data_IF_222436766952
#
_entry.id   IF_222436766952
#
_cell.length_a   1.000
_cell.length_b   1.000
_cell.length_c   1.000
_cell.angle_alpha   90.00
_cell.angle_beta   90.00
_cell.angle_gamma   90.00
#
_symmetry.space_group_name_H-M   'P 1'
#
loop_
_entity.id
_entity.type
_entity.pdbx_description
1 polymer ?
#
# COMPACT_ATOMS: atom_id res chain seq x y z
N UNK A 1 9.56 -5.45 -29.52
CA UNK A 1 8.54 -5.94 -29.21
C UNK A 1 8.36 -5.46 -27.67
N UNK A 2 9.05 -6.05 -26.37
CA UNK A 2 8.84 -5.61 -25.24
C UNK A 2 8.90 -4.13 -24.66
N UNK A 3 9.84 -3.54 -25.30
CA UNK A 3 9.94 -1.67 -25.09
C UNK A 3 8.57 -1.36 -25.83
N UNK A 4 8.25 -1.59 -26.59
CA UNK A 4 7.05 -0.78 -27.16
C UNK A 4 5.89 -0.93 -26.75
N UNK A 5 5.52 -2.82 -25.79
CA UNK A 5 4.67 -2.87 -25.08
C UNK A 5 4.83 -2.13 -23.48
N UNK A 6 6.07 -1.81 -22.87
CA UNK A 6 5.91 -1.03 -22.11
C UNK A 6 5.84 0.34 -22.05
N UNK A 7 6.01 1.16 -23.47
CA UNK A 7 6.11 2.24 -23.77
C UNK A 7 4.39 2.22 -24.07
N UNK A 8 3.40 1.57 -24.47
CA UNK A 8 2.24 1.85 -24.54
C UNK A 8 1.87 1.46 -23.31
N UNK A 9 2.11 0.77 -22.17
CA UNK A 9 1.48 0.74 -20.72
C UNK A 9 1.81 2.06 -20.14
N UNK A 10 2.91 2.88 -20.30
CA UNK A 10 3.11 3.68 -19.49
C UNK A 10 2.24 5.03 -20.04
N UNK A 11 1.90 5.80 -21.74
CA UNK A 11 1.22 5.71 -22.32
C UNK A 11 -0.66 5.72 -21.75
N UNK A 12 -0.59 4.57 -21.41
CA UNK A 12 -1.86 4.41 -21.08
C UNK A 12 -2.29 4.92 -19.62
N UNK A 13 -1.59 4.66 -18.96
CA UNK A 13 -1.81 4.43 -17.45
C UNK A 13 -1.70 6.41 -17.23
N UNK A 14 -0.83 7.33 -17.97
CA UNK A 14 -1.06 8.61 -18.08
C UNK A 14 -1.76 9.28 -18.65
N UNK A 15 -2.95 8.17 -19.21
CA UNK A 15 -3.34 8.89 -20.03
C UNK A 15 -5.41 8.61 -19.48
N UNK A 16 -4.87 7.25 -18.33
CA UNK A 16 -5.86 6.78 -16.97
C UNK A 16 -6.20 8.39 -16.23
N UNK A 17 -4.71 8.54 -15.60
CA UNK A 17 -4.26 9.26 -14.25
C UNK A 17 -2.96 9.97 -14.67
N UNK A 18 -3.12 11.00 -14.86
CA UNK A 18 -1.92 11.85 -15.32
C UNK A 18 -1.58 12.25 -13.66
N UNK A 19 -1.73 12.36 -12.58
CA UNK A 19 -1.82 12.68 -11.32
C UNK A 19 -0.78 11.22 -10.66
N UNK A 20 -1.39 10.40 -11.00
CA UNK A 20 -1.21 9.32 -10.09
C UNK A 20 -0.09 8.78 -11.01
N UNK A 21 0.05 8.58 -11.43
CA UNK A 21 1.17 8.20 -12.85
C UNK A 21 2.84 9.44 -12.39
N UNK A 22 2.36 10.65 -12.48
CA UNK A 22 3.43 11.49 -12.01
C UNK A 22 4.03 11.27 -11.07
N UNK A 23 3.21 11.30 -9.68
CA UNK A 23 3.76 10.47 -8.56
C UNK A 23 4.07 9.05 -8.36
N UNK A 24 3.88 8.23 -9.03
CA UNK A 24 4.53 7.24 -8.52
C UNK A 24 5.82 7.08 -9.74
N UNK A 25 5.59 7.84 -10.62
CA UNK A 25 7.63 7.90 -11.87
C UNK A 25 8.61 8.56 -10.48
N UNK A 26 7.72 9.97 -9.91
CA UNK A 26 8.91 10.34 -8.73
C UNK A 26 9.18 9.79 -7.49
N UNK A 27 8.12 8.83 -7.22
CA UNK A 27 8.45 7.62 -6.01
C UNK A 27 9.38 6.42 -6.89
N UNK A 28 9.04 6.16 -8.01
CA UNK A 28 10.06 5.03 -8.25
C UNK A 28 11.57 5.81 -8.38
N UNK A 29 11.58 6.76 -9.43
CA UNK A 29 12.97 7.04 -8.82
C UNK A 29 13.53 7.87 -6.90
N UNK A 30 13.09 8.05 -6.68
CA UNK A 30 12.96 7.94 -5.00
C UNK A 30 13.72 6.35 -4.80
N UNK A 31 12.46 5.67 -5.06
CA UNK A 31 13.25 4.33 -4.53
C UNK A 31 14.59 3.91 -4.80
N UNK A 32 14.92 4.03 -6.41
CA UNK A 32 16.11 4.10 -6.55
C UNK A 32 17.26 4.97 -6.00
N UNK A 33 16.79 6.06 -5.81
CA UNK A 33 18.01 7.32 -4.64
C UNK A 33 17.88 6.75 -3.41
N UNK A 34 16.83 6.22 -2.92
CA UNK A 34 17.29 6.38 -1.43
C UNK A 34 17.79 4.54 -1.64
N UNK A 35 17.73 3.50 -1.96
CA UNK A 35 18.23 2.22 -2.47
C UNK A 35 20.02 2.25 -2.45
N UNK A 36 19.90 3.34 -3.35
CA UNK A 36 21.49 3.59 -3.28
C UNK A 36 22.18 3.88 -2.24
N UNK A 37 21.08 5.03 -1.40
CA UNK A 37 21.31 5.60 0.22
C UNK A 37 21.78 4.27 0.98
N UNK A 38 20.97 3.16 0.99
CA UNK A 38 20.84 2.22 1.95
C UNK A 38 22.01 1.43 1.65
N UNK A 39 22.60 1.73 0.61
CA UNK A 39 23.85 0.89 0.59
C UNK A 39 25.67 1.65 0.84
N UNK A 40 25.05 3.31 0.52
CA UNK A 40 26.68 3.53 0.31
C UNK A 40 26.51 4.95 1.72
N UNK A 41 25.22 5.11 2.64
CA UNK A 41 25.09 5.87 3.71
C UNK A 41 25.41 4.83 5.03
N UNK A 42 26.26 5.17 5.71
CA UNK A 42 26.18 4.38 6.93
C UNK A 42 25.64 5.23 7.74
N UNK A 43 24.72 5.55 7.84
CA UNK A 43 23.63 6.22 8.68
C UNK A 43 22.67 5.11 9.36
N UNK A 44 22.29 4.82 10.52
CA UNK A 44 21.55 4.01 11.16
C UNK A 44 20.61 4.93 11.84
N UNK A 45 18.84 4.31 11.81
CA UNK A 45 17.78 4.56 12.45
C UNK A 45 16.97 3.93 13.07
N UNK A 46 17.35 3.37 14.41
CA UNK A 46 16.75 2.61 15.14
C UNK A 46 17.00 1.13 14.78
N UNK A 47 18.37 0.79 14.81
CA UNK A 47 19.18 -0.36 14.46
C UNK A 47 19.19 -0.88 12.80
N UNK A 48 18.40 -0.04 12.12
CA UNK A 48 18.34 0.01 10.25
C UNK A 48 18.56 1.13 9.59
N UNK A 49 19.42 0.70 8.47
CA UNK A 49 19.94 1.85 7.60
C UNK A 49 19.25 3.06 7.16
N UNK A 50 19.52 3.83 7.66
CA UNK A 50 18.35 5.20 7.65
C UNK A 50 17.56 5.10 6.44
N UNK A 51 18.58 4.94 5.24
CA UNK A 51 17.38 4.84 3.74
C UNK A 51 16.24 3.96 3.87
N UNK A 52 16.38 3.22 4.70
CA UNK A 52 16.05 1.44 4.26
C UNK A 52 14.55 1.98 4.21
N UNK A 53 14.11 2.63 5.38
CA UNK A 53 12.57 2.77 5.17
C UNK A 53 12.24 3.72 4.36
N UNK A 54 12.67 4.63 3.82
CA UNK A 54 12.09 5.45 2.52
C UNK A 54 12.01 4.97 1.37
N UNK A 55 13.33 4.02 1.11
CA UNK A 55 13.25 3.13 0.14
C UNK A 55 11.99 2.10 0.45
N UNK A 56 11.31 1.01 1.08
CA UNK A 56 10.19 0.81 1.16
C UNK A 56 8.88 1.81 0.73
N UNK A 57 9.03 2.75 1.58
CA UNK A 57 7.90 3.49 0.96
C UNK A 57 7.91 4.03 -0.36
N UNK A 58 9.06 4.41 -0.70
CA UNK A 58 8.80 5.07 -2.29
C UNK A 58 8.23 4.00 -2.98
N UNK A 59 8.69 2.57 -3.21
CA UNK A 59 8.37 1.85 -3.59
C UNK A 59 6.95 1.33 -3.83
N UNK A 60 6.66 1.44 -2.26
CA UNK A 60 5.07 0.91 -2.09
C UNK A 60 4.19 1.89 -2.45
N UNK A 61 4.18 3.20 -2.64
CA UNK A 61 3.74 4.58 -2.69
C UNK A 61 3.32 4.25 -5.01
N UNK A 62 4.69 3.85 -5.21
CA UNK A 62 4.65 3.97 -6.81
C UNK A 62 3.89 3.02 -6.84
N UNK A 63 3.68 1.43 -6.39
CA UNK A 63 3.08 0.46 -6.68
C UNK A 63 1.38 1.12 -6.51
N UNK A 64 1.06 1.99 -5.22
CA UNK A 64 -0.33 1.66 -4.71
C UNK A 64 -0.98 3.18 -5.76
N UNK A 65 0.03 4.14 -6.46
CA UNK A 65 -0.31 4.83 -7.29
C UNK A 65 -0.74 4.69 -8.88
N UNK A 66 0.14 3.56 -9.43
CA UNK A 66 -0.16 2.45 -10.67
C UNK A 66 -1.14 1.66 -10.16
N UNK A 67 -1.11 1.14 -9.39
CA UNK A 67 -2.52 0.29 -9.19
C UNK A 67 -3.69 0.89 -9.08
N UNK A 68 -3.76 2.14 -8.62
CA UNK A 68 -5.00 3.14 -8.39
C UNK A 68 -5.01 3.80 -9.83
N UNK A 69 -4.18 4.29 -10.43
CA UNK A 69 -4.23 4.59 -11.39
C UNK A 69 -4.65 4.02 -13.07
N UNK A 70 -4.19 2.45 -12.92
CA UNK A 70 -5.11 1.58 -13.88
C UNK A 70 -6.56 1.21 -13.38
N UNK A 71 -6.95 0.85 -12.06
CA UNK A 71 -7.85 0.66 -11.29
C UNK A 71 -9.42 1.56 -11.47
N UNK A 72 -8.93 2.85 -11.39
CA UNK A 72 -10.14 3.93 -11.26
C UNK A 72 -10.85 4.28 -12.05
N UNK A 73 -10.04 3.57 -13.34
CA UNK A 73 -11.33 3.57 -14.52
C UNK A 73 -12.58 2.74 -15.07
N UNK A 74 -12.09 1.73 -13.89
CA UNK A 74 -13.13 0.82 -13.87
C UNK A 74 -14.20 0.99 -12.67
N UNK A 75 -13.82 1.66 -11.78
CA UNK A 75 -15.01 2.34 -10.97
C UNK A 75 -15.78 3.34 -11.12
N UNK A 76 -16.94 2.67 -10.78
CA UNK A 76 -18.47 3.73 -11.55
C UNK A 76 -18.81 5.12 -10.71
N UNK A 77 -18.12 5.83 -10.75
CA UNK A 77 -18.14 7.02 -9.99
C UNK A 77 -17.68 8.69 -11.01
N UNK A 78 -18.58 9.01 -10.34
CA UNK A 78 -18.50 10.46 -11.00
C UNK A 78 -17.06 11.03 -11.73
N UNK A 79 -16.25 11.04 -12.76
CA UNK A 79 -15.09 11.40 -13.16
C UNK A 79 -14.41 12.24 -12.15
N UNK A 80 -15.10 13.51 -11.99
CA UNK A 80 -14.83 14.80 -11.18
C UNK A 80 -13.83 14.12 -10.09
N UNK A 81 -15.06 13.57 -8.99
CA UNK A 81 -15.30 12.66 -7.74
C UNK A 81 -13.52 12.40 -7.68
N UNK A 82 -13.53 11.08 -8.77
CA UNK A 82 -12.33 10.23 -9.39
C UNK A 82 -11.15 11.35 -9.33
N UNK A 83 -10.75 12.10 -10.08
CA UNK A 83 -10.16 13.09 -9.99
C UNK A 83 -9.27 13.70 -9.05
N UNK A 84 -10.63 14.40 -7.93
CA UNK A 84 -10.63 14.50 -6.72
C UNK A 84 -9.35 13.33 -5.91
N UNK A 85 -10.11 12.46 -6.34
CA UNK A 85 -9.38 12.05 -4.89
C UNK A 85 -8.34 11.09 -5.45
N UNK A 86 -7.81 11.09 -6.47
CA UNK A 86 -6.69 10.80 -7.14
C UNK A 86 -5.19 11.81 -6.67
N UNK A 87 -5.73 13.44 -7.02
CA UNK A 87 -5.21 14.40 -6.03
C UNK A 87 -4.80 14.60 -4.48
N UNK A 88 -5.37 13.75 -4.04
CA UNK A 88 -6.07 14.00 -2.27
C UNK A 88 -4.74 12.62 -1.85
N UNK A 89 -4.55 11.49 -3.41
CA UNK A 89 -4.30 10.56 -2.91
C UNK A 89 -2.56 10.86 -3.39
N UNK A 90 -2.20 11.74 -5.07
CA UNK A 90 -0.79 11.83 -5.02
C UNK A 90 -0.23 12.88 -4.30
N UNK A 91 -1.25 13.98 -3.73
CA UNK A 91 -0.48 15.22 -2.61
C UNK A 91 -0.10 14.47 -1.55
N UNK A 92 -0.78 13.90 -1.20
CA UNK A 92 -1.12 13.20 0.54
C UNK A 92 0.66 11.99 0.72
N UNK A 93 0.53 11.00 -0.49
CA UNK A 93 1.50 10.25 -0.45
C UNK A 93 2.85 11.50 -0.94
N UNK A 94 2.70 12.10 -1.73
CA UNK A 94 4.20 12.74 -2.02
C UNK A 94 4.60 13.98 -0.45
N UNK A 95 3.43 14.03 0.58
CA UNK A 95 3.87 14.81 1.84
C UNK A 95 4.53 13.97 2.45
N UNK A 96 3.66 12.29 2.64
CA UNK A 96 4.38 11.19 3.29
C UNK A 96 5.86 11.00 3.19
N UNK A 97 6.07 10.87 1.86
CA UNK A 97 7.29 10.49 1.14
C UNK A 97 8.69 11.13 1.73
N UNK A 98 8.16 12.95 1.31
CA UNK A 98 8.91 13.81 1.39
C UNK A 98 9.58 13.95 3.24
N UNK A 99 8.56 14.19 4.14
CA UNK A 99 8.58 14.27 5.22
C UNK A 99 9.40 12.38 5.85
N UNK A 100 8.57 11.44 5.56
CA UNK A 100 9.70 10.00 5.41
C UNK A 100 11.35 10.33 5.63
N UNK A 101 11.75 10.73 4.08
CA UNK A 101 13.15 11.31 3.41
C UNK A 101 13.85 12.29 3.96
N UNK A 102 13.14 13.18 4.59
CA UNK A 102 13.43 14.54 5.44
C UNK A 102 14.00 13.97 7.10
N UNK A 103 13.34 13.18 7.63
CA UNK A 103 13.29 12.39 9.12
C UNK A 103 14.77 11.75 8.59
N UNK A 104 14.98 10.78 7.43
CA UNK A 104 15.98 9.79 7.60
C UNK A 104 16.85 10.56 7.05
N UNK A 105 16.87 11.38 6.23
CA UNK A 105 18.11 12.89 6.02
C UNK A 105 18.86 13.48 7.43
N UNK A 106 18.40 13.56 8.68
CA UNK A 106 18.22 14.02 10.00
C UNK A 106 18.75 13.20 10.91
N UNK A 107 18.70 11.72 10.64
CA UNK A 107 19.45 10.72 10.95
C UNK A 107 18.02 10.27 12.48
N UNK A 108 17.00 10.61 12.04
CA UNK A 108 15.59 10.30 13.07
C UNK A 108 14.99 9.66 12.66
N UNK A 109 14.00 9.10 13.36
CA UNK A 109 12.71 8.60 13.21
C UNK A 109 11.40 8.73 12.62
N UNK A 110 10.80 8.79 11.84
CA UNK A 110 10.17 9.89 11.13
C UNK A 110 8.57 9.32 11.44
N UNK A 111 8.22 7.84 12.36
CA UNK A 111 7.18 7.60 13.13
C UNK A 111 7.68 7.68 14.50
N UNK A 112 6.76 7.63 15.40
CA UNK A 112 6.96 7.75 17.06
C UNK A 112 8.46 8.96 17.90
N UNK A 113 8.87 9.31 16.81
CA UNK A 113 9.59 10.82 17.19
C UNK A 113 8.85 11.68 17.86
N UNK A 114 9.52 11.95 19.01
CA UNK A 114 8.55 13.02 19.63
C UNK A 114 9.99 13.34 20.90
N UNK A 115 11.42 13.94 19.92
CA UNK A 115 12.20 14.00 21.03
C UNK A 115 12.18 15.49 20.63
N UNK A 116 11.59 16.85 19.65
CA UNK A 116 11.50 17.84 19.89
C UNK A 116 10.07 17.77 19.10
N UNK A 117 9.61 19.37 19.18
CA UNK A 117 8.08 20.02 19.15
C UNK A 117 8.25 19.70 17.35
N UNK A 118 9.47 19.70 16.52
CA UNK A 118 9.15 19.77 15.48
C UNK A 118 8.71 18.23 14.45
N UNK A 119 9.78 17.25 15.74
CA UNK A 119 9.16 15.99 14.89
C UNK A 119 8.24 15.46 15.61
N UNK A 120 7.68 15.57 16.62
CA UNK A 120 5.83 16.22 16.83
C UNK A 120 5.07 16.29 15.98
N UNK A 121 5.72 17.32 15.55
CA UNK A 121 4.51 17.69 14.71
C UNK A 121 4.59 17.25 12.95
N UNK A 122 5.66 16.71 12.59
CA UNK A 122 5.54 16.25 11.21
C UNK A 122 5.05 14.49 11.73
N UNK A 123 5.25 14.19 13.02
CA UNK A 123 4.26 12.77 13.04
C UNK A 123 2.75 12.44 12.97
N UNK A 124 2.70 13.51 14.10
CA UNK A 124 1.09 14.26 13.44
C UNK A 124 0.91 14.81 12.16
N UNK A 125 1.46 15.55 11.32
CA UNK A 125 0.79 15.79 9.77
C UNK A 125 1.08 14.21 8.98
N UNK A 126 1.79 13.27 9.19
CA UNK A 126 1.69 12.10 8.27
C UNK A 126 0.49 11.37 8.88
N UNK A 127 0.26 10.79 10.18
CA UNK A 127 -0.71 10.59 10.97
C UNK A 127 -2.28 11.15 10.15
N UNK A 128 -2.25 12.23 10.01
CA UNK A 128 -3.60 13.03 9.44
C UNK A 128 -3.40 12.82 7.99
N UNK A 129 -2.46 13.02 7.15
CA UNK A 129 -2.45 12.65 6.21
C UNK A 129 -2.63 11.28 5.39
N UNK A 130 -2.31 10.42 6.43
CA UNK A 130 -2.58 9.29 5.70
C UNK A 130 -4.29 8.17 6.24
N UNK A 131 -4.44 9.18 6.61
CA UNK A 131 -5.83 8.69 7.66
C UNK A 131 -6.55 9.25 6.02
N UNK A 132 -6.59 10.75 5.79
CA UNK A 132 -6.97 11.42 4.93
C UNK A 132 -6.97 10.33 3.23
N UNK A 133 -5.94 9.85 2.96
CA UNK A 133 -5.89 9.33 2.10
C UNK A 133 -6.67 8.00 1.98
N UNK A 134 -6.09 7.57 3.19
CA UNK A 134 -7.09 6.42 3.13
C UNK A 134 -8.56 5.98 3.07
N UNK A 135 -9.07 7.19 3.27
CA UNK A 135 -10.36 7.68 3.79
C UNK A 135 -11.05 7.89 2.20
N UNK A 136 -10.58 8.61 1.01
CA UNK A 136 -10.34 9.16 -0.01
C UNK A 136 -10.42 7.88 -0.88
N UNK A 137 -9.53 6.88 -0.97
CA UNK A 137 -9.97 5.36 -1.29
C UNK A 137 -10.86 4.45 -0.81
N UNK A 138 -11.38 4.88 0.43
CA UNK A 138 -11.90 4.04 0.47
C UNK A 138 -13.68 4.86 0.46
N UNK A 139 -13.80 5.53 -0.36
CA UNK A 139 -15.10 6.49 -0.58
C UNK A 139 -14.84 5.84 -1.89
N UNK A 140 -13.95 5.94 -2.84
CA UNK A 140 -14.15 5.21 -4.17
C UNK A 140 -14.86 4.12 -4.48
N UNK A 141 -14.85 3.28 -2.93
CA UNK A 141 -15.45 2.02 -3.18
C UNK A 141 -16.41 1.76 -2.57
N UNK A 142 -16.67 2.82 -1.77
CA UNK A 142 -18.33 3.00 -1.01
C UNK A 142 -19.00 3.53 -2.12
N UNK A 143 -19.04 4.27 -3.22
CA UNK A 143 -19.48 4.68 -3.85
C UNK A 143 -19.72 4.28 -5.56
N UNK A 144 -18.31 3.69 -5.54
CA UNK A 144 -18.89 2.61 -6.82
C UNK A 144 -19.85 1.29 -6.85
N UNK A 145 -19.69 0.72 -5.18
CA UNK A 145 -20.70 -0.34 -5.13
C UNK A 145 -22.03 -0.46 -5.10
N UNK A 146 -22.34 1.00 -5.01
CA UNK A 146 -23.91 1.06 -5.46
C UNK A 146 -24.41 1.39 -6.72
N UNK A 147 -23.46 1.38 -7.79
CA UNK A 147 -23.52 1.52 -9.16
C UNK A 147 -22.85 0.46 -10.07
N UNK A 148 -23.62 0.17 -11.51
CA UNK A 148 -23.55 -0.87 -12.14
C UNK A 148 -22.16 -0.78 -12.53
N UNK A 149 -21.16 -1.70 -12.64
CA UNK A 149 -19.48 -2.14 -13.38
C UNK A 149 -19.91 -2.08 -14.78
N UNK A 150 -19.23 -1.79 -15.64
CA UNK A 150 -18.77 -2.16 -16.83
C UNK A 150 -17.75 -3.37 -17.25
N UNK A 151 -17.07 -3.73 -16.27
CA UNK A 151 -16.15 -5.02 -16.12
C UNK A 151 -17.18 -6.20 -15.80
N UNK A 152 -16.26 -7.33 -16.08
CA UNK A 152 -16.46 -8.56 -15.75
C UNK A 152 -17.29 -8.31 -13.66
N UNK A 153 -18.05 -9.11 -13.58
CA UNK A 153 -18.61 -9.13 -11.97
C UNK A 153 -17.22 -9.64 -11.26
N UNK A 154 -16.82 -10.61 -11.38
CA UNK A 154 -15.62 -11.17 -10.99
C UNK A 154 -14.23 -9.92 -10.83
N UNK A 155 -13.75 -9.35 -11.54
CA UNK A 155 -13.34 -7.85 -11.88
C UNK A 155 -13.85 -7.08 -10.59
N UNK A 156 -14.50 -6.33 -10.83
CA UNK A 156 -15.68 -5.72 -9.67
C UNK A 156 -15.41 -5.82 -8.41
N UNK A 157 -15.87 -7.66 -8.13
CA UNK A 157 -15.66 -7.79 -6.95
C UNK A 157 -14.21 -7.70 -6.18
N UNK A 158 -13.39 -8.42 -7.44
CA UNK A 158 -11.81 -8.25 -6.52
C UNK A 158 -11.47 -6.98 -6.64
N UNK A 159 -11.98 -5.65 -7.46
CA UNK A 159 -11.77 -4.54 -7.24
C UNK A 159 -12.31 -4.10 -5.52
N UNK A 160 -13.63 -4.21 -5.54
CA UNK A 160 -14.33 -3.59 -4.31
C UNK A 160 -13.60 -4.21 -2.83
N UNK A 161 -13.45 -5.82 -2.93
CA UNK A 161 -12.63 -6.84 -1.37
C UNK A 161 -11.42 -6.23 -1.83
N UNK A 162 -10.48 -5.85 -2.60
CA UNK A 162 -9.01 -5.57 -2.73
C UNK A 162 -8.98 -3.67 -2.04
N UNK A 163 -10.12 -3.40 -2.54
CA UNK A 163 -9.89 -1.71 -1.71
C UNK A 163 -10.92 -2.31 -0.52
N UNK A 164 -11.34 -3.20 0.13
CA UNK A 164 -11.88 -2.66 1.38
C UNK A 164 -11.07 -3.48 2.38
N UNK A 165 -10.07 -4.61 2.02
CA UNK A 165 -8.60 -5.06 2.91
C UNK A 165 -7.69 -3.94 2.80
N UNK A 166 -7.77 -3.55 1.79
CA UNK A 166 -6.48 -2.38 1.96
C UNK A 166 -6.80 -1.35 2.49
N UNK A 167 -8.15 -0.68 3.40
CA UNK A 167 -8.37 0.27 4.03
C UNK A 167 -8.43 -0.24 5.59
N UNK A 168 -8.83 -1.60 5.47
CA UNK A 168 -8.33 -2.71 6.78
C UNK A 168 -6.84 -2.68 7.15
N UNK A 169 -6.07 -3.20 6.27
CA UNK A 169 -4.92 -2.86 6.09
C UNK A 169 -3.90 -1.75 6.55
N UNK A 170 -4.60 -0.81 6.25
CA UNK A 170 -4.11 0.73 6.42
C UNK A 170 -4.36 1.48 7.56
N UNK A 171 -5.58 0.90 8.31
CA UNK A 171 -5.24 0.95 9.82
C UNK A 171 -5.03 0.57 10.83
N UNK A 172 -4.41 -1.02 10.29
CA UNK A 172 -3.79 -1.50 11.25
C UNK A 172 -2.50 -1.00 11.40
N UNK A 173 -2.00 0.20 10.30
CA UNK A 173 -0.71 0.78 10.56
C UNK A 173 -0.75 1.67 11.99
N UNK A 174 -1.94 2.13 12.41
CA UNK A 174 -2.50 2.84 13.39
C UNK A 174 -1.87 1.78 14.61
N UNK A 175 -2.41 0.70 14.78
CA UNK A 175 -2.14 -0.38 15.50
C UNK A 175 -1.23 -0.53 15.98
N UNK A 176 -0.10 -0.66 14.50
CA UNK A 176 1.49 -0.78 14.67
C UNK A 176 1.90 0.11 15.49
N UNK A 177 1.12 1.66 15.49
CA UNK A 177 1.74 2.64 15.93
C UNK A 177 1.48 2.75 17.43
N UNK A 178 0.66 2.00 18.07
CA UNK A 178 0.40 1.79 19.35
C UNK A 178 0.90 0.86 19.99
N UNK A 179 0.96 -0.36 19.53
CA UNK A 179 1.48 -1.69 19.48
C UNK A 179 3.30 -1.79 19.06
N UNK A 180 4.25 -0.89 18.84
CA UNK A 180 5.43 -0.90 18.48
C UNK A 180 6.23 0.26 19.49
N UNK A 181 5.75 0.94 20.46
CA UNK A 181 5.91 1.12 21.51
C UNK A 181 6.48 0.03 22.30
N UNK A 182 6.44 -1.35 21.92
CA UNK A 182 6.51 -2.85 23.24
C UNK A 182 7.67 -3.39 22.07
N UNK A 183 8.05 -3.20 21.18
CA UNK A 183 8.72 -4.30 20.72
C UNK A 183 10.18 -4.56 21.16
N UNK A 184 9.47 -5.97 21.76
CA UNK A 184 10.14 -7.01 22.70
C UNK A 184 11.11 -7.26 21.98
N UNK A 185 12.49 -7.13 22.70
CA UNK A 185 13.91 -7.23 21.73
C UNK A 185 13.88 -9.18 22.15
N UNK A 186 13.24 -9.62 21.19
CA UNK A 186 12.95 -10.96 20.91
C UNK A 186 14.68 -11.69 19.99
N UNK A 187 14.98 -12.46 20.74
CA UNK A 187 16.26 -13.57 19.89
C UNK A 187 15.81 -14.08 18.80
N UNK A 188 14.93 -13.67 18.12
CA UNK A 188 14.05 -14.18 16.87
C UNK A 188 14.48 -13.90 15.60
N UNK A 189 15.09 -15.25 14.68
CA UNK A 189 15.35 -14.30 12.93
C UNK A 189 14.76 -13.24 12.77
N UNK A 190 15.19 -12.63 12.07
CA UNK A 190 14.39 -12.14 10.91
C UNK A 190 14.52 -12.12 9.64
N UNK A 191 13.27 -12.02 8.97
CA UNK A 191 13.42 -11.83 7.45
C UNK A 191 14.55 -11.49 6.84
N UNK A 192 14.96 -11.98 5.97
CA UNK A 192 16.16 -11.16 5.29
C UNK A 192 15.50 -10.44 4.37
N UNK A 193 16.20 -9.62 3.98
CA UNK A 193 15.97 -7.86 3.34
C UNK A 193 15.09 -7.08 4.10
N UNK A 194 13.86 -7.14 4.46
CA UNK A 194 12.95 -6.39 5.00
C UNK A 194 12.94 -6.31 6.30
N UNK A 195 13.65 -7.02 7.05
CA UNK A 195 14.36 -7.14 8.82
C UNK A 195 13.17 -7.46 9.77
N UNK A 196 11.89 -7.94 9.28
CA UNK A 196 10.55 -8.40 9.93
C UNK A 196 10.71 -9.62 10.88
N UNK A 197 10.28 -9.66 11.82
CA UNK A 197 10.33 -10.78 13.16
C UNK A 197 8.75 -11.38 12.68
N UNK A 198 8.78 -12.61 12.73
CA UNK A 198 7.84 -13.62 12.56
C UNK A 198 6.35 -13.53 13.77
N UNK A 199 7.31 -13.41 14.74
CA UNK A 199 5.82 -13.00 15.79
C UNK A 199 6.61 -11.86 16.77
N UNK A 200 5.46 -10.99 16.72
CA UNK A 200 5.72 -9.88 17.98
C UNK A 200 6.04 -8.92 16.93
N UNK A 201 5.94 -9.22 15.21
CA UNK A 201 6.29 -7.59 14.67
C UNK A 201 5.29 -7.53 13.57
N UNK A 202 3.87 -6.46 13.64
CA UNK A 202 2.77 -6.14 12.71
C UNK A 202 2.98 -6.05 11.42
N UNK A 203 4.35 -5.59 11.10
CA UNK A 203 4.91 -5.25 9.70
C UNK A 203 4.70 -6.19 8.38
N UNK A 204 4.44 -7.52 8.90
CA UNK A 204 3.52 -8.50 8.14
C UNK A 204 2.27 -8.44 7.97
N UNK A 205 1.30 -8.07 8.99
CA UNK A 205 -0.04 -8.31 8.79
C UNK A 205 -0.38 -7.02 7.66
N UNK A 206 0.68 -5.93 8.23
CA UNK A 206 0.51 -4.25 7.36
C UNK A 206 0.55 -4.82 5.80
N UNK A 207 1.49 -5.29 5.69
CA UNK A 207 2.21 -5.70 4.58
C UNK A 207 1.26 -6.37 3.56
N UNK A 208 0.68 -7.40 4.04
CA UNK A 208 -0.74 -8.44 3.83
C UNK A 208 -1.95 -7.19 3.80
N UNK A 209 -2.42 -6.82 4.43
CA UNK A 209 -3.79 -6.20 4.06
C UNK A 209 -3.60 -4.72 3.38
N UNK A 210 -2.33 -4.15 3.69
CA UNK A 210 -1.91 -3.31 2.38
C UNK A 210 -2.16 -3.74 0.64
N UNK A 211 -1.62 -5.18 0.57
CA UNK A 211 -1.43 -5.77 -0.68
C UNK A 211 -2.40 -6.41 -1.26
N UNK A 212 -3.51 -6.54 -0.44
CA UNK A 212 -5.08 -6.75 -0.99
C UNK A 212 -5.25 -6.00 -2.40
N UNK A 213 -5.14 -4.49 -2.55
CA UNK A 213 -5.06 -3.71 -3.40
C UNK A 213 -4.95 -3.86 -4.89
N UNK A 214 -3.60 -5.25 -4.54
CA UNK A 214 -3.39 -5.58 -5.71
C UNK A 214 -3.43 -6.72 -6.30
N UNK A 215 -3.89 -7.76 -5.13
CA UNK A 215 -3.73 -9.43 -5.05
C UNK A 215 -5.50 -9.35 -5.42
N UNK A 216 -6.34 -9.20 -5.04
CA UNK A 216 -7.82 -9.42 -5.14
C UNK A 216 -8.04 -9.05 -6.80
N UNK A 217 -8.09 -7.50 -7.25
CA UNK A 217 -8.24 -7.10 -8.36
C UNK A 217 -7.81 -8.04 -9.35
N UNK A 218 -6.40 -8.52 -9.36
CA UNK A 218 -5.72 -9.08 -10.21
C UNK A 218 -6.68 -10.90 -10.07
N UNK A 219 -7.20 -11.23 -9.39
CA UNK A 219 -7.57 -12.46 -8.88
C UNK A 219 -8.43 -12.18 -9.83
N UNK A 220 -9.32 -11.16 -9.54
CA UNK A 220 -10.98 -11.20 -9.98
C UNK A 220 -10.62 -10.83 -11.69
N UNK A 221 -9.45 -9.97 -12.46
CA UNK A 221 -9.10 -10.14 -13.74
C UNK A 221 -9.03 -11.41 -14.61
N UNK A 222 -7.93 -12.14 -13.59
CA UNK A 222 -7.63 -13.58 -14.43
C UNK A 222 -9.13 -14.25 -14.43
N UNK A 223 -9.54 -14.90 -13.14
CA UNK A 223 -10.94 -15.71 -13.43
C UNK A 223 -11.68 -14.91 -14.34
N UNK A 224 -12.33 -13.71 -14.53
CA UNK A 224 -12.86 -13.19 -15.78
C UNK A 224 -12.27 -13.45 -16.84
N UNK A 225 -11.19 -13.49 -17.23
CA UNK A 225 -10.16 -13.82 -18.61
C UNK A 225 -10.09 -15.73 -18.52
N UNK A 226 -9.86 -16.04 -17.68
CA UNK A 226 -10.21 -17.68 -17.51
C UNK A 226 -11.84 -18.12 -17.79
N UNK A 227 -12.40 -17.26 -17.23
CA UNK A 227 -14.45 -17.93 -17.53
C UNK A 227 -14.18 -17.55 -19.39
N UNK A 228 -13.88 -16.49 -19.64
CA UNK A 228 -14.00 -15.99 -21.63
C UNK A 228 -13.84 -17.04 -22.07
N UNK A 229 -12.43 -17.76 -21.36
CA UNK A 229 -11.40 -18.81 -22.31
C UNK A 229 -12.17 -20.20 -22.01
N UNK A 230 -13.34 -20.28 -20.93
CA UNK A 230 -13.59 -21.55 -21.01
C UNK A 230 -12.90 -22.21 -19.40
N UNK A 231 -11.98 -21.88 -19.50
CA UNK A 231 -11.20 -22.30 -18.08
C UNK A 231 -11.70 -22.21 -16.69
N UNK A 232 -12.97 -21.45 -16.45
CA UNK A 232 -13.05 -21.19 -14.89
C UNK A 232 -14.59 -20.83 -15.64
N UNK A 233 -15.15 -22.15 -14.78
CA UNK A 233 -16.84 -21.73 -14.64
C UNK A 233 -17.43 -20.74 -13.51
N UNK A 234 -16.98 -20.79 -12.30
CA UNK A 234 -17.68 -19.63 -11.97
C UNK A 234 -16.63 -19.14 -11.13
N UNK A 235 -16.17 -17.70 -12.05
CA UNK A 235 -15.42 -17.05 -11.83
C UNK A 235 -15.17 -16.13 -9.80
N UNK A 236 -16.45 -15.73 -9.93
CA UNK A 236 -16.71 -14.99 -8.70
C UNK A 236 -16.48 -15.80 -7.65
N UNK A 237 -16.59 -17.27 -7.54
CA UNK A 237 -16.48 -18.12 -6.68
C UNK A 237 -14.95 -18.13 -5.88
N UNK A 238 -14.34 -18.34 -7.65
CA UNK A 238 -12.68 -18.26 -7.13
C UNK A 238 -12.30 -16.83 -6.15
N UNK A 239 -12.73 -16.00 -6.83
CA UNK A 239 -12.35 -14.30 -5.73
C UNK A 239 -12.69 -14.69 -4.54
N UNK A 240 -13.66 -15.32 -4.39
CA UNK A 240 -14.57 -15.28 -3.23
C UNK A 240 -13.52 -16.31 -1.99
N UNK A 241 -13.16 -17.10 -2.36
CA UNK A 241 -12.15 -18.33 -2.21
C UNK A 241 -10.91 -18.08 -1.83
N UNK A 242 -10.01 -16.99 -2.71
CA UNK A 242 -8.97 -16.71 -2.70
C UNK A 242 -9.16 -15.30 -1.72
N UNK A 243 -9.94 -14.90 -1.43
CA UNK A 243 -10.19 -13.65 -0.45
C UNK A 243 -10.43 -13.96 1.15
N UNK A 244 -11.15 -15.02 1.23
CA UNK A 244 -11.42 -15.94 2.20
C UNK A 244 -9.86 -16.24 2.92
N UNK A 245 -8.65 -17.06 1.94
CA UNK A 245 -7.65 -17.51 2.33
C UNK A 245 -6.64 -16.13 2.95
N UNK A 246 -6.81 -15.02 1.84
CA UNK A 246 -5.90 -13.97 2.09
C UNK A 246 -6.60 -13.50 3.67
N UNK A 247 -7.82 -13.36 4.34
CA UNK A 247 -8.32 -12.51 4.41
C UNK A 247 -7.58 -13.42 6.11
N UNK A 248 -7.83 -15.01 6.19
CA UNK A 248 -7.16 -15.78 7.70
C UNK A 248 -5.40 -15.65 7.29
N UNK A 249 -4.72 -15.36 6.29
CA UNK A 249 -3.39 -14.77 6.33
C UNK A 249 -3.47 -13.60 7.07
N UNK A 250 -3.75 -12.60 6.82
CA UNK A 250 -4.45 -11.50 7.15
C UNK A 250 -4.16 -11.55 9.01
N UNK A 251 -5.38 -12.34 9.43
CA UNK A 251 -5.76 -12.60 10.53
C UNK A 251 -4.60 -13.19 11.28
N UNK A 252 -4.08 -14.48 11.02
CA UNK A 252 -2.91 -15.20 11.27
C UNK A 252 -1.62 -14.33 11.68
N UNK A 253 -1.29 -13.34 10.55
CA UNK A 253 -0.14 -12.39 10.52
C UNK A 253 -0.68 -11.20 12.19
N UNK A 254 -1.77 -11.04 12.02
CA UNK A 254 -2.24 -9.93 13.00
C UNK A 254 -2.37 -10.84 14.17
N UNK A 255 -2.58 -12.01 14.18
CA UNK A 255 -2.29 -12.70 15.73
C UNK A 255 -0.93 -13.13 16.01
N UNK A 256 -0.17 -13.18 15.22
CA UNK A 256 1.50 -13.69 15.73
C UNK A 256 1.81 -12.38 15.90
N UNK A 257 1.44 -11.13 15.45
CA UNK A 257 2.25 -9.70 15.74
C UNK A 257 1.44 -9.30 17.26
N UNK A 258 0.64 -9.98 17.48
CA UNK A 258 0.07 -9.52 18.65
C UNK A 258 0.84 -10.46 19.86
N UNK A 259 0.70 -11.49 19.65
CA UNK A 259 1.10 -12.73 20.63
C UNK A 259 1.93 -12.52 21.75
N UNK A 260 3.19 -11.81 21.84
CA UNK A 260 3.59 -11.14 22.68
C UNK A 260 3.32 -10.35 24.02
N UNK A 261 2.06 -9.39 23.44
CA UNK A 261 1.41 -8.74 24.42
C UNK A 261 0.29 -9.69 24.85
N UNK A 262 -0.11 -10.66 24.67
CA UNK A 262 -0.92 -11.37 25.04
C UNK A 262 -0.72 -12.49 25.68
N UNK A 263 0.74 -12.90 25.91
CA UNK A 263 1.36 -13.48 26.95
C UNK A 263 1.30 -12.36 28.29
#
# INVERSE_FOLDING_TARGET
>A
MMAQIIAALIRELWRRDPVLFAVATINAVLFGAFAVGTVFDPMVVNGEPAWLKPTKFAGSIALVCVTLGWLGVHLPVDPDFRRRVSRIVGVGLLIEIVLIGGQAARGVGSHFNRATVLDGAIGAVMGVTIVVVTVAIAALAVQARTNEFDVHPAFAAGILLGIGWFVVGAFEGAAMIAIQSRVVETAEPTVPVVGWQLVGDFRIAHFVGLHALQLLPLTGYLAAVGHRRGLVDHPRRVVFFVATGYVAVLFAAAALGVAPALM
#
